data_IF_368179943233
#
_entry.id   IF_368179943233
#
_cell.length_a   1.000
_cell.length_b   1.000
_cell.length_c   1.000
_cell.angle_alpha   90.00
_cell.angle_beta   90.00
_cell.angle_gamma   90.00
#
_symmetry.space_group_name_H-M   'P 1'
#
loop_
_entity.id
_entity.type
_entity.pdbx_description
1 polymer ?
#
# COMPACT_ATOMS: atom_id res chain seq x y z
N UNK A 1 11.06 -21.63 13.63
CA UNK A 1 10.90 -20.96 13.49
C UNK A 1 10.89 -19.00 13.85
N UNK A 2 10.89 -18.07 12.64
CA UNK A 2 11.37 -16.61 12.81
C UNK A 2 10.38 -16.23 13.84
N UNK A 3 11.42 -16.03 14.57
CA UNK A 3 10.44 -15.16 16.08
C UNK A 3 10.07 -13.75 15.34
N UNK A 4 8.79 -13.66 15.20
CA UNK A 4 7.82 -12.60 14.61
C UNK A 4 7.86 -10.92 15.66
N UNK A 5 7.99 -11.15 17.15
CA UNK A 5 8.05 -10.76 18.51
C UNK A 5 8.75 -9.32 17.68
N UNK A 6 9.84 -9.94 17.85
CA UNK A 6 10.63 -8.54 17.55
C UNK A 6 10.26 -7.77 16.75
N UNK A 7 10.10 -8.27 15.53
CA UNK A 7 9.58 -7.71 14.15
C UNK A 7 8.67 -6.84 14.14
N UNK A 8 7.29 -7.18 15.23
CA UNK A 8 6.11 -6.21 15.46
C UNK A 8 6.82 -5.61 16.37
N UNK A 9 7.37 -5.37 17.43
CA UNK A 9 7.57 -4.22 18.36
C UNK A 9 8.54 -3.30 17.47
N UNK A 10 9.59 -3.56 16.62
CA UNK A 10 10.08 -2.95 15.61
C UNK A 10 9.51 -1.95 15.04
N UNK A 11 8.48 -2.54 14.34
CA UNK A 11 7.92 -1.98 13.29
C UNK A 11 6.09 -1.04 14.25
N UNK A 12 5.75 -1.37 15.33
CA UNK A 12 5.52 -0.29 16.27
C UNK A 12 5.96 0.54 16.53
N UNK A 13 7.12 0.27 17.12
CA UNK A 13 8.17 1.69 17.66
C UNK A 13 8.09 2.40 16.43
N UNK A 14 8.64 1.86 15.21
CA UNK A 14 9.23 2.66 13.89
C UNK A 14 7.69 3.45 13.60
N UNK A 15 6.80 3.01 13.55
CA UNK A 15 5.53 4.01 13.07
C UNK A 15 4.84 4.67 14.22
N UNK A 16 5.30 4.72 15.62
CA UNK A 16 4.89 5.65 16.56
C UNK A 16 6.04 6.53 16.66
N UNK A 17 7.65 6.69 16.08
CA UNK A 17 8.49 7.69 16.03
C UNK A 17 8.43 8.20 14.45
N UNK A 18 7.78 7.45 13.73
CA UNK A 18 7.57 8.39 12.44
C UNK A 18 6.50 9.19 11.94
N UNK A 19 5.41 8.99 13.25
CA UNK A 19 3.77 9.55 13.40
C UNK A 19 4.00 10.26 14.45
N UNK A 20 4.34 10.15 15.41
CA UNK A 20 3.87 9.92 17.17
C UNK A 20 5.01 11.28 17.77
N UNK A 21 6.46 10.19 18.13
CA UNK A 21 7.07 10.47 18.99
C UNK A 21 8.67 10.18 18.07
N UNK A 22 8.95 11.66 17.75
CA UNK A 22 10.30 11.62 17.00
C UNK A 22 11.98 11.11 18.17
N UNK A 23 11.24 10.96 19.48
CA UNK A 23 12.50 11.15 20.77
C UNK A 23 12.96 9.70 20.54
N UNK A 24 12.22 8.87 19.90
CA UNK A 24 12.23 7.18 19.76
C UNK A 24 12.94 6.79 19.02
N UNK A 25 14.51 6.20 19.59
CA UNK A 25 15.05 5.51 18.50
C UNK A 25 14.00 4.32 17.85
N UNK A 26 14.42 4.62 16.12
CA UNK A 26 13.77 3.54 15.56
C UNK A 26 14.56 3.10 14.23
N UNK A 27 14.09 1.86 13.99
CA UNK A 27 15.23 1.19 12.36
C UNK A 27 14.47 2.07 11.43
N UNK A 28 15.34 2.49 10.01
CA UNK A 28 15.25 3.25 9.47
C UNK A 28 14.10 2.36 8.33
N UNK A 29 14.56 1.08 8.10
CA UNK A 29 13.58 -0.05 7.31
C UNK A 29 12.14 0.17 7.77
N UNK A 30 11.82 0.54 9.02
CA UNK A 30 10.38 -0.08 9.12
C UNK A 30 9.92 1.58 9.77
N UNK A 31 10.53 2.42 9.63
CA UNK A 31 9.71 4.15 9.60
C UNK A 31 8.44 4.38 8.35
N UNK A 32 7.41 4.70 8.47
CA UNK A 32 6.54 5.03 7.84
C UNK A 32 7.32 6.30 7.18
N UNK A 33 7.00 6.70 5.88
CA UNK A 33 7.56 7.03 4.74
C UNK A 33 5.81 8.18 4.48
N UNK A 34 5.95 9.35 4.41
CA UNK A 34 5.02 10.16 3.82
C UNK A 34 5.63 10.14 2.18
N UNK A 35 4.55 9.93 1.53
CA UNK A 35 4.95 10.05 -0.17
C UNK A 35 3.66 11.38 -0.54
N UNK A 36 3.94 12.45 -1.34
CA UNK A 36 3.39 13.74 -1.91
C UNK A 36 4.01 13.94 -3.24
N UNK A 37 3.13 14.25 -4.10
CA UNK A 37 3.40 15.07 -5.23
C UNK A 37 4.09 15.84 -5.14
N UNK A 38 5.13 16.22 -5.86
CA UNK A 38 5.63 17.87 -6.02
C UNK A 38 6.25 17.48 -7.46
N UNK A 39 5.57 18.66 -8.06
CA UNK A 39 5.81 18.53 -9.83
C UNK A 39 7.38 19.08 -9.85
N UNK A 40 7.91 20.34 -8.65
CA UNK A 40 9.14 21.15 -8.48
C UNK A 40 9.97 19.82 -8.59
N UNK A 41 10.22 19.15 -7.53
CA UNK A 41 11.25 18.29 -7.10
C UNK A 41 10.99 16.64 -7.51
N UNK A 42 10.18 16.34 -9.05
CA UNK A 42 9.90 15.49 -9.72
C UNK A 42 9.67 14.08 -8.91
N UNK A 43 8.80 14.93 -7.75
CA UNK A 43 8.39 13.14 -6.88
C UNK A 43 7.07 13.14 -7.21
N UNK A 44 6.76 11.76 -7.33
CA UNK A 44 5.36 11.56 -7.85
C UNK A 44 4.83 10.34 -6.95
N UNK A 45 3.95 10.39 -6.44
CA UNK A 45 3.28 8.91 -5.48
C UNK A 45 3.13 8.24 -5.99
N UNK A 46 2.39 8.17 -7.25
CA UNK A 46 2.46 7.31 -8.30
C UNK A 46 4.01 6.27 -8.54
N UNK A 47 4.58 7.19 -8.69
CA UNK A 47 5.89 6.38 -9.42
C UNK A 47 6.53 5.58 -7.91
N UNK A 48 6.55 6.29 -7.16
CA UNK A 48 6.63 5.73 -5.73
C UNK A 48 5.95 4.49 -4.90
N UNK A 49 5.08 4.47 -5.48
CA UNK A 49 4.29 3.16 -5.39
C UNK A 49 4.18 1.74 -6.04
N UNK A 50 4.54 2.25 -7.23
CA UNK A 50 4.81 1.39 -8.22
C UNK A 50 6.21 0.73 -7.98
N UNK A 51 7.27 1.57 -7.54
CA UNK A 51 8.58 0.85 -7.47
C UNK A 51 8.16 -0.02 -5.96
N UNK A 52 7.68 0.91 -5.22
CA UNK A 52 7.65 -0.39 -3.86
C UNK A 52 6.80 -1.58 -4.14
N UNK A 53 5.66 -1.35 -5.03
CA UNK A 53 5.00 -2.62 -5.44
C UNK A 53 5.76 -4.16 -5.87
N UNK A 54 6.66 -3.33 -7.06
CA UNK A 54 7.48 -4.50 -7.82
C UNK A 54 8.38 -5.27 -6.75
N UNK A 55 8.54 -4.63 -5.96
CA UNK A 55 9.80 -5.45 -5.10
C UNK A 55 9.41 -5.61 -3.53
N UNK A 56 7.79 -5.73 -3.65
CA UNK A 56 7.33 -6.40 -2.25
C UNK A 56 7.35 -7.39 -2.28
N UNK A 57 6.48 -8.18 -0.78
CA UNK A 57 6.39 -9.35 -0.72
C UNK A 57 5.08 -9.75 -0.48
N UNK A 58 4.45 -8.53 0.51
CA UNK A 58 3.26 -8.41 0.05
C UNK A 58 2.66 -7.03 -0.06
N UNK A 59 1.31 -6.84 0.26
CA UNK A 59 1.53 -5.31 0.08
C UNK A 59 -0.13 -5.51 0.76
N UNK A 60 -1.12 -4.02 1.26
CA UNK A 60 -2.17 -3.88 2.20
C UNK A 60 -2.37 -2.38 1.61
N UNK A 61 -3.44 -2.08 0.92
CA UNK A 61 -3.78 -0.68 1.12
C UNK A 61 -5.14 -0.47 1.95
N UNK A 62 -5.35 0.40 2.84
CA UNK A 62 -6.07 0.88 3.13
C UNK A 62 -6.88 2.36 2.91
N UNK A 63 -7.46 2.64 2.01
CA UNK A 63 -8.24 3.76 1.24
C UNK A 63 -9.37 4.19 1.40
N UNK A 64 -9.66 5.24 1.29
CA UNK A 64 -11.23 6.15 1.43
C UNK A 64 -12.22 5.58 0.61
N UNK A 65 -11.91 5.57 -0.72
CA UNK A 65 -12.24 5.20 -1.97
C UNK A 65 -11.39 4.78 -3.06
N UNK A 66 -12.07 3.85 -4.20
CA UNK A 66 -11.26 3.71 -5.32
C UNK A 66 -12.01 4.20 -6.46
N UNK A 67 -11.76 4.59 -7.27
CA UNK A 67 -11.80 4.56 -8.63
C UNK A 67 -11.08 3.91 -10.01
N UNK A 68 -12.09 3.71 -11.35
CA UNK A 68 -11.70 3.32 -12.31
C UNK A 68 -10.10 3.84 -12.65
N UNK A 69 -10.07 5.07 -12.80
CA UNK A 69 -8.48 5.30 -13.17
C UNK A 69 -7.68 5.57 -12.41
N UNK A 70 -7.79 5.58 -11.15
CA UNK A 70 -6.87 4.83 -9.79
C UNK A 70 -6.38 3.41 -10.14
N UNK A 71 -6.73 2.74 -10.89
CA UNK A 71 -6.96 1.23 -10.64
C UNK A 71 -6.05 1.03 -12.06
N UNK A 72 -6.46 1.73 -13.25
CA UNK A 72 -6.26 1.46 -14.64
C UNK A 72 -4.58 2.11 -14.36
N UNK A 73 -4.11 3.32 -13.35
CA UNK A 73 -2.68 3.27 -13.31
C UNK A 73 -1.69 2.84 -12.62
N UNK A 74 -2.67 1.71 -12.07
CA UNK A 74 -1.57 0.42 -11.64
C UNK A 74 -2.33 -1.05 -11.93
N UNK A 75 -2.96 -1.27 -13.08
CA UNK A 75 -3.35 -2.31 -13.31
C UNK A 75 -2.28 -3.29 -13.89
N UNK A 76 -0.93 -2.64 -14.90
CA UNK A 76 -0.25 -3.71 -15.41
C UNK A 76 0.56 -4.05 -14.68
N UNK A 77 0.92 -3.02 -12.80
CA UNK A 77 1.59 -3.65 -12.12
C UNK A 77 0.92 -4.46 -11.42
N UNK A 78 -0.29 -4.60 -10.71
CA UNK A 78 -1.08 -5.65 -10.17
C UNK A 78 -1.65 -6.84 -10.93
N UNK A 79 -1.25 -6.99 -11.63
CA UNK A 79 -1.47 -8.25 -13.08
C UNK A 79 0.40 -8.68 -12.60
N UNK A 80 1.28 -8.08 -12.76
CA UNK A 80 2.22 -8.61 -12.35
C UNK A 80 2.57 -9.41 -10.85
N UNK A 81 2.38 -8.71 -10.00
CA UNK A 81 1.72 -9.51 -8.69
C UNK A 81 1.48 -10.71 -8.56
N UNK A 82 0.06 -10.52 -9.23
CA UNK A 82 -0.84 -11.72 -9.24
C UNK A 82 0.15 -12.95 -10.04
N UNK A 83 0.85 -12.97 -11.21
CA UNK A 83 1.50 -13.64 -12.13
C UNK A 83 2.87 -14.31 -10.75
N UNK A 84 3.62 -13.14 -10.09
CA UNK A 84 4.33 -13.60 -9.03
C UNK A 84 3.54 -14.03 -8.09
N UNK A 85 2.30 -14.38 -7.90
CA UNK A 85 2.01 -14.28 -6.52
C UNK A 85 2.17 -14.35 -5.53
N UNK A 86 2.22 -12.55 -5.53
CA UNK A 86 2.27 -11.98 -3.85
C UNK A 86 1.36 -11.58 -3.81
N UNK A 87 0.35 -12.28 -2.26
CA UNK A 87 -0.51 -11.70 -1.74
C UNK A 87 -0.65 -10.27 -1.57
N UNK A 88 -1.89 -9.58 -1.83
CA UNK A 88 -2.74 -8.29 -1.65
C UNK A 88 -4.04 -8.33 -0.34
N UNK A 89 -4.15 -7.27 0.44
CA UNK A 89 -5.62 -7.09 1.07
C UNK A 89 -5.55 -5.18 0.54
N UNK A 90 -7.00 -5.21 0.54
CA UNK A 90 -7.22 -3.73 -0.04
C UNK A 90 -8.67 -3.87 0.99
N UNK A 91 -8.78 -2.70 1.79
CA UNK A 91 -9.85 -2.37 2.41
C UNK A 91 -9.86 -1.02 1.89
N UNK A 92 -11.10 -1.09 1.07
CA UNK A 92 -12.14 -0.03 0.84
C UNK A 92 -13.27 0.45 1.67
N UNK A 93 -13.90 1.91 1.69
CA UNK A 93 -15.17 2.43 2.19
C UNK A 93 -15.41 2.75 1.22
N UNK A 94 -17.08 2.48 1.37
CA UNK A 94 -18.17 3.47 0.71
C UNK A 94 -18.25 5.30 0.91
N UNK A 95 -17.52 5.92 1.47
CA UNK A 95 -18.06 6.84 2.17
C UNK A 95 -18.13 7.73 0.80
N UNK A 96 -19.58 8.39 0.59
CA UNK A 96 -20.09 9.38 0.28
C UNK A 96 -20.28 8.50 -1.62
N UNK A 97 -20.37 7.88 -1.57
CA UNK A 97 -20.62 6.71 -3.07
C UNK A 97 -19.47 6.92 -3.45
N UNK A 98 -18.39 7.40 -3.47
CA UNK A 98 -16.73 8.01 -4.30
C UNK A 98 -16.47 6.78 -5.27
N UNK A 99 -16.49 5.20 -3.84
CA UNK A 99 -15.87 4.18 -4.62
C UNK A 99 -16.46 3.43 -5.84
N UNK A 100 -16.09 3.59 -6.20
CA UNK A 100 -17.34 2.99 -8.35
C UNK A 100 -17.26 1.81 -8.50
N UNK A 101 -18.53 1.30 -8.90
CA UNK A 101 -18.32 -0.20 -8.39
C UNK A 101 -17.64 -1.46 -9.87
N UNK A 102 -17.30 -0.70 -10.75
CA UNK A 102 -16.34 -1.17 -11.79
C UNK A 102 -15.29 -1.51 -11.18
N UNK A 103 -14.67 -0.30 -10.67
CA UNK A 103 -13.32 -0.39 -10.11
C UNK A 103 -13.15 -2.00 -9.20
N UNK A 104 -14.09 -1.61 -8.55
CA UNK A 104 -13.79 -3.19 -7.31
C UNK A 104 -14.49 -4.74 -7.87
N UNK A 105 -15.46 -4.30 -9.10
CA UNK A 105 -15.15 -5.97 -10.02
C UNK A 105 -14.18 -6.10 -10.49
N UNK A 106 -13.31 -4.77 -10.89
CA UNK A 106 -11.77 -5.33 -11.71
C UNK A 106 -11.14 -5.90 -10.51
N UNK A 107 -11.19 -5.45 -8.92
CA UNK A 107 -10.06 -6.24 -8.03
C UNK A 107 -10.40 -7.14 -7.90
N UNK A 108 -11.51 -8.08 -7.58
CA UNK A 108 -11.99 -8.97 -7.52
C UNK A 108 -11.92 -10.15 -8.45
N UNK A 109 -11.87 -9.55 -9.50
CA UNK A 109 -11.06 -10.68 -10.48
C UNK A 109 -9.40 -10.70 -10.25
N UNK A 110 -8.93 -10.78 -9.95
CA UNK A 110 -7.49 -10.82 -9.12
C UNK A 110 -7.61 -11.54 -8.44
N UNK A 111 -7.08 -13.26 -8.49
CA UNK A 111 -6.82 -14.38 -7.37
C UNK A 111 -5.64 -13.67 -6.40
N UNK A 112 -4.81 -12.88 -6.35
CA UNK A 112 -4.05 -12.89 -5.10
C UNK A 112 -4.42 -11.59 -4.21
N UNK A 113 -5.59 -10.97 -4.67
CA UNK A 113 -6.11 -9.96 -4.09
C UNK A 113 -7.20 -10.31 -2.71
N UNK A 114 -7.54 -9.73 -1.53
CA UNK A 114 -8.12 -9.65 -1.08
C UNK A 114 -9.21 -8.48 -0.71
N UNK A 115 -9.96 -7.91 -1.18
CA UNK A 115 -10.68 -7.11 -0.84
C UNK A 115 -11.75 -6.82 0.05
N UNK A 116 -11.79 -5.89 1.03
CA UNK A 116 -12.68 -5.70 1.87
C UNK A 116 -13.66 -4.79 2.06
#
# INVERSE_FOLDING_TARGET
MADYSLVKEQIIGSAYTGLVDLKKASRKEYQPKLLVNNSQEGKKVLTNLIRELKTCDAFIFSVAFITNSGIAALINTLKELEERGIPGKILASQYENFTEPRALERLLGFRNIELR
#
